data_IF_050429160586
#
_entry.id   IF_050429160586
#
_cell.length_a   1.000
_cell.length_b   1.000
_cell.length_c   1.000
_cell.angle_alpha   90.00
_cell.angle_beta   90.00
_cell.angle_gamma   90.00
#
_symmetry.space_group_name_H-M   'P 1'
#
loop_
_entity.id
_entity.type
_entity.pdbx_description
1 polymer ?
#
# COMPACT_ATOMS: atom_id res chain seq x y z
N UNK A 1 -19.65 -37.90 55.97
CA UNK A 1 -20.47 -36.58 54.95
C UNK A 1 -20.13 -36.55 53.30
N UNK A 2 -20.62 -37.44 52.13
CA UNK A 2 -19.90 -37.45 51.11
C UNK A 2 -21.31 -37.13 50.30
N UNK A 3 -22.23 -36.87 50.64
CA UNK A 3 -23.41 -36.34 49.74
C UNK A 3 -24.25 -35.63 49.51
N UNK A 4 -23.08 -34.16 50.10
CA UNK A 4 -23.76 -32.74 50.28
C UNK A 4 -22.60 -32.33 48.62
N UNK A 5 -21.46 -32.57 48.33
CA UNK A 5 -20.28 -32.21 47.10
C UNK A 5 -21.17 -31.95 45.95
N UNK A 6 -22.33 -33.31 45.72
CA UNK A 6 -22.69 -33.98 43.97
C UNK A 6 -23.91 -32.73 43.85
N UNK A 7 -24.54 -31.70 44.91
CA UNK A 7 -25.74 -31.24 44.34
C UNK A 7 -25.30 -29.90 43.87
N UNK A 8 -24.18 -29.26 44.00
CA UNK A 8 -23.90 -27.85 44.01
C UNK A 8 -23.18 -28.28 42.40
N UNK A 9 -22.56 -29.47 42.15
CA UNK A 9 -22.07 -29.60 40.39
C UNK A 9 -23.45 -29.35 39.38
N UNK A 10 -24.59 -30.19 39.85
CA UNK A 10 -25.96 -29.96 39.15
C UNK A 10 -26.60 -28.85 38.69
N UNK A 11 -26.53 -27.86 39.76
CA UNK A 11 -26.99 -26.47 39.25
C UNK A 11 -26.24 -25.62 38.96
N UNK A 12 -25.14 -25.53 38.61
CA UNK A 12 -23.96 -24.71 37.98
C UNK A 12 -23.78 -25.25 36.36
N UNK A 13 -24.66 -25.86 36.07
CA UNK A 13 -24.58 -26.47 34.43
C UNK A 13 -25.70 -26.43 33.44
N UNK A 14 -27.03 -25.75 34.79
CA UNK A 14 -28.07 -25.37 34.05
C UNK A 14 -28.55 -24.25 33.91
N UNK A 15 -27.49 -22.95 34.35
CA UNK A 15 -27.59 -21.81 34.07
C UNK A 15 -27.26 -21.42 32.50
N UNK A 16 -27.07 -22.54 31.74
CA UNK A 16 -26.78 -22.27 30.32
C UNK A 16 -27.84 -22.82 29.35
N UNK A 17 -28.70 -21.73 29.23
CA UNK A 17 -29.63 -21.69 27.94
C UNK A 17 -30.26 -20.52 28.02
N UNK A 18 -30.48 -19.51 27.15
CA UNK A 18 -31.61 -18.44 26.96
C UNK A 18 -31.23 -17.06 27.66
N UNK A 19 -30.03 -16.37 26.72
CA UNK A 19 -30.12 -14.89 26.98
C UNK A 19 -29.48 -14.54 25.61
N UNK A 20 -29.87 -14.65 24.13
CA UNK A 20 -29.43 -13.83 23.62
C UNK A 20 -28.15 -13.61 23.26
N UNK A 21 -27.03 -14.31 22.42
CA UNK A 21 -27.59 -13.91 20.71
C UNK A 21 -26.97 -12.60 20.33
N UNK A 22 -26.15 -11.56 20.56
CA UNK A 22 -26.18 -9.58 19.94
C UNK A 22 -24.99 -9.81 21.01
N UNK A 23 -23.52 -9.50 20.30
CA UNK A 23 -23.18 -8.85 19.54
C UNK A 23 -21.97 -9.57 19.17
N UNK A 24 -22.09 -9.79 17.89
CA UNK A 24 -20.50 -10.39 17.16
C UNK A 24 -20.35 -8.79 16.96
N UNK A 25 -18.95 -8.49 17.69
CA UNK A 25 -18.72 -6.93 17.50
C UNK A 25 -18.05 -7.18 16.06
N UNK A 26 -18.78 -6.15 15.06
CA UNK A 26 -18.34 -6.14 13.64
C UNK A 26 -16.78 -6.03 13.75
N UNK A 27 -16.11 -6.39 13.38
CA UNK A 27 -14.58 -6.17 12.68
C UNK A 27 -14.90 -5.37 11.40
N UNK A 28 -15.49 -4.43 11.24
CA UNK A 28 -15.36 -3.52 10.33
C UNK A 28 -13.87 -3.75 9.08
N UNK A 29 -13.74 -4.55 8.66
CA UNK A 29 -12.25 -5.13 7.46
C UNK A 29 -12.58 -3.43 6.54
N UNK A 30 -12.07 -2.54 6.75
CA UNK A 30 -12.06 -1.27 6.25
C UNK A 30 -11.04 -1.72 5.16
N UNK A 31 -11.74 -2.42 4.14
CA UNK A 31 -11.05 -2.51 2.80
C UNK A 31 -11.17 -1.56 1.99
N UNK A 32 -10.12 -0.24 2.36
CA UNK A 32 -9.80 1.13 1.63
C UNK A 32 -9.04 0.27 0.27
N UNK A 33 -10.07 -0.06 -0.80
CA UNK A 33 -9.51 -0.45 -2.24
C UNK A 33 -9.08 1.26 -2.24
N UNK A 34 -8.08 1.82 -1.97
CA UNK A 34 -7.36 2.88 -2.43
C UNK A 34 -7.26 2.62 -3.92
N UNK A 35 -8.32 3.45 -4.83
CA UNK A 35 -8.17 3.91 -5.98
C UNK A 35 -7.18 4.48 -5.86
N UNK A 36 -5.70 4.13 -6.72
CA UNK A 36 -4.73 4.19 -6.72
C UNK A 36 -5.27 4.48 -7.96
N UNK A 37 -5.13 5.80 -8.82
CA UNK A 37 -5.37 6.31 -10.36
C UNK A 37 -3.88 6.18 -10.69
N UNK A 38 -4.10 5.27 -11.18
CA UNK A 38 -2.79 5.51 -11.94
C UNK A 38 -2.54 6.21 -13.06
N UNK A 39 -1.26 6.48 -13.26
CA UNK A 39 -1.06 7.66 -14.19
C UNK A 39 -0.26 7.34 -14.88
N UNK A 40 -0.81 7.69 -16.54
CA UNK A 40 -0.16 7.16 -17.81
C UNK A 40 1.13 8.59 -18.69
N UNK A 41 2.17 8.00 -18.60
CA UNK A 41 3.26 9.55 -18.48
C UNK A 41 4.41 9.24 -19.17
N UNK A 42 4.70 9.67 -20.63
CA UNK A 42 5.71 9.48 -21.82
C UNK A 42 6.54 10.36 -21.05
N UNK A 43 7.64 9.78 -21.55
CA UNK A 43 8.92 10.85 -21.20
C UNK A 43 10.78 10.04 -21.37
N UNK A 44 11.33 10.31 -21.89
CA UNK A 44 12.67 10.40 -21.20
C UNK A 44 13.22 9.30 -19.89
N UNK A 45 13.58 8.65 -19.85
CA UNK A 45 14.17 8.18 -18.84
C UNK A 45 15.44 7.92 -18.28
N UNK A 46 16.20 8.54 -17.54
CA UNK A 46 17.75 8.63 -16.84
C UNK A 46 17.90 7.94 -15.76
N UNK A 47 18.95 7.90 -15.16
CA UNK A 47 19.48 7.50 -14.64
C UNK A 47 19.64 8.89 -13.33
N UNK A 48 18.94 8.62 -11.96
CA UNK A 48 18.78 10.21 -11.21
C UNK A 48 20.15 10.40 -10.40
N UNK A 49 20.61 11.93 -10.84
CA UNK A 49 22.06 12.36 -10.37
C UNK A 49 22.33 12.44 -9.04
N UNK A 50 23.40 13.61 -8.95
CA UNK A 50 23.09 13.74 -7.47
C UNK A 50 22.02 15.07 -7.09
N UNK A 51 21.56 14.01 -5.93
CA UNK A 51 19.69 15.51 -5.82
C UNK A 51 20.23 15.48 -4.27
N UNK A 52 19.26 16.64 -3.78
CA UNK A 52 18.83 16.72 -2.64
C UNK A 52 18.39 16.52 -2.10
N UNK A 53 17.06 15.65 -2.42
CA UNK A 53 16.16 14.87 -2.24
C UNK A 53 15.84 13.85 -1.83
N UNK A 54 16.95 12.98 -2.04
CA UNK A 54 17.28 11.44 -1.69
C UNK A 54 16.31 10.82 -1.88
N UNK A 55 15.39 10.37 -2.69
CA UNK A 55 14.96 9.78 -3.33
C UNK A 55 14.69 9.47 -4.84
N UNK A 56 14.14 8.04 -4.94
CA UNK A 56 14.14 7.89 -6.85
C UNK A 56 15.78 7.07 -7.16
N UNK A 57 15.50 6.32 -7.69
CA UNK A 57 16.62 5.80 -8.60
C UNK A 57 17.08 6.41 -10.08
N UNK A 58 15.75 6.76 -10.36
CA UNK A 58 15.56 7.23 -11.98
C UNK A 58 14.83 8.21 -11.92
N UNK A 59 14.48 9.19 -13.20
CA UNK A 59 14.09 10.44 -13.44
C UNK A 59 13.42 9.61 -14.42
N UNK A 60 12.05 10.46 -14.45
CA UNK A 60 11.14 10.85 -16.13
C UNK A 60 11.61 12.26 -16.33
N UNK A 61 11.93 12.27 -17.51
CA UNK A 61 11.64 14.37 -18.16
C UNK A 61 10.34 13.88 -19.34
N UNK A 62 9.90 14.46 -18.46
CA UNK A 62 8.74 14.63 -19.69
C UNK A 62 9.12 15.93 -20.63
N UNK A 63 8.24 16.97 -21.45
CA UNK A 63 8.36 17.96 -21.51
C UNK A 63 8.26 19.82 -20.80
N UNK A 64 7.24 19.08 -20.17
CA UNK A 64 6.74 20.10 -18.84
C UNK A 64 7.79 19.80 -17.38
N UNK A 65 7.53 18.72 -17.07
CA UNK A 65 8.12 18.46 -15.70
C UNK A 65 8.71 17.16 -15.59
N UNK A 66 9.60 17.14 -14.30
CA UNK A 66 10.63 15.82 -13.97
C UNK A 66 9.60 15.29 -12.69
N UNK A 67 9.85 13.90 -12.56
CA UNK A 67 9.32 12.76 -12.08
C UNK A 67 10.45 11.99 -12.00
N UNK A 68 10.54 11.88 -10.07
CA UNK A 68 11.62 10.82 -9.59
C UNK A 68 11.00 9.68 -9.25
N UNK A 69 11.65 7.93 -10.21
CA UNK A 69 11.03 7.14 -10.25
C UNK A 69 11.53 6.00 -9.16
N UNK A 70 10.71 5.17 -8.65
CA UNK A 70 11.35 3.51 -8.10
C UNK A 70 10.39 2.58 -9.02
N UNK A 71 11.39 1.42 -8.78
CA UNK A 71 10.22 0.19 -9.03
C UNK A 71 11.22 -0.80 -8.37
N UNK A 72 10.19 -1.64 -8.11
CA UNK A 72 10.55 -2.87 -7.40
C UNK A 72 10.41 -4.25 -8.58
N UNK A 73 9.83 -4.17 -9.63
CA UNK A 73 9.69 -4.93 -10.14
C UNK A 73 10.60 -5.22 -11.74
N UNK A 74 10.40 -3.67 -12.30
CA UNK A 74 10.99 -3.41 -13.34
C UNK A 74 12.68 -2.74 -13.25
N UNK A 75 13.43 -3.27 -13.83
CA UNK A 75 14.79 -2.48 -14.30
C UNK A 75 14.71 -1.81 -14.98
N UNK A 76 15.01 -0.23 -14.22
CA UNK A 76 14.87 0.89 -14.97
C UNK A 76 16.03 1.48 -15.34
N UNK A 77 17.44 0.91 -15.05
CA UNK A 77 18.88 0.87 -16.00
C UNK A 77 18.35 0.43 -17.57
N UNK A 78 17.91 -0.89 -17.88
CA UNK A 78 17.58 -1.40 -18.82
C UNK A 78 16.60 -0.16 -19.86
N UNK A 79 16.30 0.61 -19.16
CA UNK A 79 15.25 1.82 -19.90
C UNK A 79 16.34 3.63 -20.09
N UNK A 80 17.35 3.29 -19.88
CA UNK A 80 17.67 4.37 -19.68
C UNK A 80 18.07 5.19 -21.08
N UNK A 81 18.47 6.17 -21.36
CA UNK A 81 18.54 7.43 -22.76
C UNK A 81 17.47 6.99 -23.87
N UNK A 82 15.79 6.22 -23.17
CA UNK A 82 14.77 5.89 -23.81
C UNK A 82 13.58 6.79 -23.46
N UNK A 83 13.01 6.65 -24.90
CA UNK A 83 11.79 7.64 -24.15
C UNK A 83 10.83 6.35 -23.87
N UNK A 84 9.79 6.11 -23.13
CA UNK A 84 9.04 5.24 -22.47
C UNK A 84 7.62 5.77 -22.31
N UNK A 85 6.43 5.01 -22.00
CA UNK A 85 5.23 5.22 -21.67
C UNK A 85 5.19 4.43 -20.81
N UNK A 86 5.54 5.02 -19.25
CA UNK A 86 4.97 4.51 -18.08
C UNK A 86 3.80 4.52 -17.32
N UNK A 87 3.26 3.30 -17.02
CA UNK A 87 2.07 3.66 -15.71
C UNK A 87 2.90 3.55 -14.34
N UNK A 88 2.14 4.76 -13.48
CA UNK A 88 2.26 4.90 -12.51
C UNK A 88 1.51 5.47 -11.43
N UNK A 89 2.06 4.54 -9.95
CA UNK A 89 1.54 5.36 -8.82
C UNK A 89 2.51 6.19 -8.33
N UNK A 90 1.66 7.41 -7.49
CA UNK A 90 2.72 8.53 -6.82
C UNK A 90 2.53 7.85 -5.21
N UNK A 91 3.98 8.26 -4.92
CA UNK A 91 4.39 7.60 -3.80
C UNK A 91 3.52 8.32 -2.50
N UNK A 92 3.07 8.38 -1.42
CA UNK A 92 2.89 9.28 -0.32
C UNK A 92 3.50 9.53 0.34
N UNK A 93 2.88 10.98 0.48
CA UNK A 93 4.16 11.45 2.14
C UNK A 93 5.20 11.96 1.07
N UNK A 94 5.72 11.72 -0.30
CA UNK A 94 6.51 12.85 -0.83
C UNK A 94 5.94 13.57 -1.76
N UNK A 95 7.16 14.78 -2.13
CA UNK A 95 7.90 15.43 -1.15
C UNK A 95 7.52 15.50 -0.16
N UNK A 96 8.67 15.22 0.98
CA UNK A 96 9.36 15.88 2.25
C UNK A 96 9.47 17.00 2.26
N UNK A 97 10.46 17.37 1.85
CA UNK A 97 11.02 19.18 1.53
C UNK A 97 11.61 19.55 -0.14
N UNK A 98 10.20 19.15 -0.33
CA UNK A 98 10.45 19.96 -1.95
C UNK A 98 11.48 18.64 -2.92
N UNK A 99 11.62 19.00 -4.42
CA UNK A 99 12.14 18.14 -5.36
C UNK A 99 10.54 17.55 -6.39
N UNK A 100 10.88 16.61 -6.97
CA UNK A 100 10.17 16.22 -7.92
C UNK A 100 9.30 15.08 -7.54
N UNK A 101 7.53 14.78 -8.10
CA UNK A 101 6.63 14.28 -7.17
C UNK A 101 7.59 12.95 -7.57
N UNK A 102 6.88 11.92 -6.41
CA UNK A 102 8.02 10.24 -6.49
C UNK A 102 6.85 9.52 -6.60
N UNK A 103 7.18 8.73 -8.59
CA UNK A 103 6.67 7.62 -8.76
C UNK A 103 7.15 6.35 -8.71
N UNK A 104 6.15 5.18 -8.06
CA UNK A 104 6.38 3.89 -8.38
C UNK A 104 5.80 3.55 -9.77
N UNK A 105 6.85 2.79 -10.81
CA UNK A 105 6.59 2.46 -11.82
C UNK A 105 5.88 1.48 -11.70
N UNK A 106 4.80 0.49 -12.45
CA UNK A 106 4.25 -0.42 -12.26
C UNK A 106 4.67 -0.85 -13.33
N UNK A 107 4.41 -0.74 -15.00
CA UNK A 107 4.23 -1.01 -15.72
C UNK A 107 4.91 -0.16 -16.99
N UNK A 108 5.17 -0.87 -18.29
CA UNK A 108 5.64 -0.10 -19.22
C UNK A 108 4.96 -0.27 -20.45
N UNK A 109 4.85 0.80 -21.52
CA UNK A 109 3.98 0.43 -22.52
C UNK A 109 5.14 1.23 -23.72
N UNK A 110 5.52 0.38 -24.86
CA UNK A 110 5.80 0.74 -26.02
C UNK A 110 4.90 1.38 -26.84
#
# INVERSE_FOLDING_TARGET
>A
MYFQSNLTYMTMKIGVLLSSFFLLIITATCNNQKVTSNMKLTGLIEAAGITSYQYGSHILRTDNETYALTSGKIDLTELEGQTYTIIAEKVEGYPIDGGPEYLKVIDIKD
#
